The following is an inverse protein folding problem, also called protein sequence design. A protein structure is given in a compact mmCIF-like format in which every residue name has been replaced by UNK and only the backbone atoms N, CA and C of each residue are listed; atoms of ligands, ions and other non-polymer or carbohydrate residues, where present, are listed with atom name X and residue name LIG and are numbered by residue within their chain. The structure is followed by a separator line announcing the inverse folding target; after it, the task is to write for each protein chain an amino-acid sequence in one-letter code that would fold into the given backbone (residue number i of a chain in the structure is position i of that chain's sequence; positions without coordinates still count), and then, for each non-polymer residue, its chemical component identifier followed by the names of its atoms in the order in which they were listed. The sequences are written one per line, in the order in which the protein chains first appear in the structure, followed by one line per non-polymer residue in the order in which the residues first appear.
data_IF_867720674024
#
_entry.id   IF_867720674024
#
_cell.length_a   1.000
_cell.length_b   1.000
_cell.length_c   1.000
_cell.angle_alpha   90.00
_cell.angle_beta   90.00
_cell.angle_gamma   90.00
#
_symmetry.space_group_name_H-M   'P 1'
#
loop_
_entity.id
_entity.type
_entity.pdbx_description
1 polymer ?
#
# COMPACT_ATOMS: atom_id res chain seq x y z
N UNK A 1 -0.18 -14.65 18.69
CA UNK A 1 0.34 -15.18 18.38
C UNK A 1 1.54 -14.96 18.54
N UNK A 2 2.23 -16.47 19.67
CA UNK A 2 3.58 -15.86 20.38
C UNK A 2 3.88 -17.17 20.70
N UNK A 3 5.18 -17.72 19.75
CA UNK A 3 5.62 -18.99 20.21
C UNK A 3 6.35 -18.76 21.39
N UNK A 4 6.39 -19.97 22.06
CA UNK A 4 6.49 -20.27 23.59
C UNK A 4 7.26 -21.17 23.81
N UNK A 5 8.79 -20.78 24.33
CA UNK A 5 9.53 -21.78 24.34
C UNK A 5 9.83 -21.96 26.25
N UNK A 6 9.93 -23.16 26.23
CA UNK A 6 10.11 -23.21 28.15
C UNK A 6 11.31 -23.46 28.18
N UNK A 7 12.09 -22.93 29.18
CA UNK A 7 13.49 -22.90 29.59
C UNK A 7 13.99 -23.74 31.00
N UNK A 8 14.47 -24.74 30.62
CA UNK A 8 14.67 -25.92 32.11
C UNK A 8 15.91 -26.05 32.31
N UNK A 9 16.49 -25.84 33.30
CA UNK A 9 17.85 -26.02 34.03
C UNK A 9 18.08 -27.53 35.27
N UNK A 10 18.38 -28.02 34.86
CA UNK A 10 18.60 -29.21 35.82
C UNK A 10 17.44 -29.64 36.30
N UNK A 11 16.45 -30.37 35.61
CA UNK A 11 15.18 -30.55 35.96
C UNK A 11 14.08 -29.55 36.23
N UNK A 12 14.51 -28.30 36.46
CA UNK A 12 13.80 -27.14 36.80
C UNK A 12 13.16 -26.27 35.94
N UNK A 13 11.61 -25.85 35.69
CA UNK A 13 11.65 -25.12 34.88
C UNK A 13 11.83 -23.13 35.45
N UNK A 14 13.11 -22.71 34.59
CA UNK A 14 13.41 -21.54 35.32
C UNK A 14 12.61 -20.37 34.24
N UNK A 15 12.44 -20.34 33.28
CA UNK A 15 11.65 -19.32 32.54
C UNK A 15 10.76 -19.76 31.39
N UNK A 16 10.25 -18.84 30.69
CA UNK A 16 9.77 -19.03 29.24
C UNK A 16 10.24 -17.94 28.64
N UNK A 17 10.77 -18.37 26.98
CA UNK A 17 10.60 -17.00 26.05
C UNK A 17 9.55 -16.92 25.51
N UNK A 18 8.96 -16.38 24.90
CA UNK A 18 8.06 -15.97 23.93
C UNK A 18 8.54 -15.14 22.44
N UNK A 19 8.00 -15.80 21.51
CA UNK A 19 8.61 -15.07 20.41
C UNK A 19 6.94 -14.58 19.61
N UNK A 20 6.83 -13.58 19.10
CA UNK A 20 6.20 -13.05 18.49
C UNK A 20 6.55 -12.07 17.21
N UNK A 21 5.92 -12.51 16.07
CA UNK A 21 6.28 -11.72 14.78
C UNK A 21 5.70 -10.14 15.04
N UNK A 22 6.33 -8.95 14.85
CA UNK A 22 6.27 -7.63 14.31
C UNK A 22 5.20 -7.34 13.40
N UNK A 23 4.58 -6.76 13.30
CA UNK A 23 3.82 -5.94 12.67
C UNK A 23 4.74 -5.29 11.50
N UNK A 24 4.77 -5.14 10.44
CA UNK A 24 5.10 -3.61 9.72
C UNK A 24 4.29 -2.33 10.04
N UNK A 25 5.16 -1.46 10.60
CA UNK A 25 4.75 0.05 11.15
C UNK A 25 3.81 0.98 9.99
N UNK A 26 4.16 0.36 8.87
CA UNK A 26 2.99 0.97 7.48
C UNK A 26 1.92 0.09 7.08
N UNK A 27 1.98 -0.93 7.79
CA UNK A 27 0.75 -1.92 7.47
C UNK A 27 -0.78 -1.33 7.52
N UNK A 28 -0.89 -0.56 8.76
CA UNK A 28 -2.12 0.37 9.55
C UNK A 28 -2.96 1.27 8.47
N UNK A 29 -1.58 2.17 7.67
CA UNK A 29 -1.28 3.25 6.99
C UNK A 29 -2.27 2.51 5.53
N UNK A 30 -1.28 1.28 5.13
CA UNK A 30 -1.79 0.85 3.68
C UNK A 30 -2.95 0.27 3.78
N UNK A 31 -3.10 -0.50 4.87
CA UNK A 31 -4.81 -0.82 4.58
C UNK A 31 -5.72 0.63 4.82
N UNK A 32 -5.54 1.35 5.67
CA UNK A 32 -6.40 2.71 5.40
C UNK A 32 -6.19 3.11 4.05
N UNK A 33 -5.60 3.38 3.23
CA UNK A 33 -5.12 3.99 2.17
C UNK A 33 -5.75 2.64 0.49
N UNK A 34 -5.82 1.40 1.42
CA UNK A 34 -6.49 0.28 0.05
C UNK A 34 -8.05 0.59 0.72
N UNK A 35 -8.98 1.27 1.94
CA UNK A 35 -9.78 1.27 1.96
C UNK A 35 -10.68 2.52 1.19
N UNK A 36 -9.63 3.84 1.61
CA UNK A 36 -10.20 4.86 1.31
C UNK A 36 -10.85 4.55 -0.35
N UNK A 37 -9.65 3.60 -0.99
CA UNK A 37 -9.82 3.69 -2.41
C UNK A 37 -11.15 2.49 -2.96
N UNK A 38 -11.74 1.77 -1.71
CA UNK A 38 -12.79 1.57 -1.83
C UNK A 38 -12.21 -0.35 -2.11
N UNK A 39 -10.96 -0.49 -1.51
CA UNK A 39 -10.66 -2.11 -2.47
C UNK A 39 -10.82 -2.92 -0.80
N UNK A 40 -11.07 -3.86 -0.65
CA UNK A 40 -11.76 -4.88 0.70
C UNK A 40 -10.31 -5.77 0.09
N UNK A 41 -9.60 -5.83 1.71
CA UNK A 41 -9.04 -6.34 2.01
C UNK A 41 -9.29 -8.02 2.83
N UNK A 42 -8.16 -8.66 2.58
CA UNK A 42 -8.85 -10.19 3.11
C UNK A 42 -7.57 -10.64 3.36
N UNK A 43 -6.96 -11.13 4.88
CA UNK A 43 -5.78 -11.83 5.11
C UNK A 43 -5.85 -13.45 5.06
N UNK A 44 -5.68 -13.60 4.30
CA UNK A 44 -4.66 -15.57 4.23
C UNK A 44 -3.40 -15.62 5.20
N UNK A 45 -3.77 -16.56 5.79
CA UNK A 45 -2.78 -17.12 6.57
C UNK A 45 -2.98 -18.57 7.14
N UNK A 46 -1.74 -19.25 7.24
CA UNK A 46 -1.39 -20.72 7.34
C UNK A 46 -1.62 -20.77 9.65
N UNK A 47 -0.98 -19.49 10.23
CA UNK A 47 -1.23 -19.36 11.41
C UNK A 47 -2.54 -19.43 11.55
N UNK A 48 -2.80 -19.91 13.55
CA UNK A 48 -3.37 -19.95 13.73
C UNK A 48 -4.84 -18.95 13.62
N UNK A 49 -6.00 -19.31 13.81
CA UNK A 49 -7.39 -18.13 13.23
C UNK A 49 -7.00 -16.41 14.65
N UNK A 50 -6.41 -17.49 15.62
CA UNK A 50 -6.20 -16.50 17.08
C UNK A 50 -5.08 -15.56 16.92
N UNK A 51 -4.00 -16.06 16.46
CA UNK A 51 -2.94 -15.29 15.94
C UNK A 51 -3.32 -14.13 14.71
N UNK A 52 -3.32 -14.83 13.61
CA UNK A 52 -4.01 -14.15 12.85
C UNK A 52 -5.14 -12.97 12.73
N UNK A 53 -6.07 -13.13 13.59
CA UNK A 53 -7.43 -12.19 14.11
C UNK A 53 -6.46 -11.06 14.59
N UNK A 54 -5.64 -11.78 15.75
CA UNK A 54 -5.31 -10.36 16.21
C UNK A 54 -4.24 -9.44 15.84
N UNK A 55 -3.63 -9.79 14.87
CA UNK A 55 -2.38 -8.79 14.40
C UNK A 55 -3.48 -8.57 13.10
N UNK A 56 -4.69 -9.02 12.26
CA UNK A 56 -5.69 -8.55 11.66
C UNK A 56 -6.56 -7.27 12.05
N UNK A 57 -6.65 -7.39 13.59
CA UNK A 57 -7.41 -6.27 14.00
C UNK A 57 -7.24 -4.57 14.20
N UNK A 58 -5.32 -5.05 14.53
CA UNK A 58 -3.92 -4.03 14.76
C UNK A 58 -4.26 -3.45 13.37
N UNK A 59 -3.96 -3.93 12.40
CA UNK A 59 -3.85 -3.05 11.06
C UNK A 59 -5.66 -2.50 10.45
N UNK A 60 -6.31 -3.06 10.45
CA UNK A 60 -8.05 -2.94 10.64
C UNK A 60 -8.35 -3.88 9.28
N UNK A 61 -8.02 -5.58 8.99
CA UNK A 61 -8.55 -6.10 7.85
C UNK A 61 -9.64 -6.69 8.92
N UNK A 62 -10.76 -6.68 8.15
CA UNK A 62 -11.86 -7.12 8.52
C UNK A 62 -12.36 -8.41 8.24
N UNK A 63 -12.02 -9.01 7.60
CA UNK A 63 -11.76 -10.48 6.97
C UNK A 63 -10.70 -11.26 7.17
N UNK A 64 -10.56 -12.32 7.68
CA UNK A 64 -9.35 -13.54 8.07
C UNK A 64 -9.54 -14.66 8.04
N UNK A 65 -9.08 -15.45 7.45
CA UNK A 65 -8.89 -16.63 7.08
C UNK A 65 -7.76 -17.42 7.59
N UNK A 66 -7.48 -18.44 8.97
CA UNK A 66 -6.35 -18.69 9.35
C UNK A 66 -6.43 -20.39 9.53
N UNK A 67 -5.26 -20.63 9.78
CA UNK A 67 -5.27 -22.03 9.58
C UNK A 67 -5.61 -22.77 8.65
N UNK A 68 -4.97 -22.16 7.34
CA UNK A 68 -5.10 -22.17 5.84
C UNK A 68 -3.67 -23.48 5.23
N UNK A 69 -4.21 -24.59 4.69
CA UNK A 69 -2.50 -24.69 4.01
C UNK A 69 -2.58 -24.80 2.65
N UNK A 70 -1.49 -24.49 1.83
CA UNK A 70 -1.35 -23.39 0.11
C UNK A 70 -2.38 -24.15 -0.31
N UNK A 71 -2.83 -25.08 -0.52
CA UNK A 71 -4.18 -25.11 -1.63
C UNK A 71 -5.39 -24.68 -0.86
N UNK A 72 -5.76 -24.90 0.22
CA UNK A 72 -6.95 -23.88 0.54
C UNK A 72 -6.98 -22.73 0.60
N UNK A 73 -5.26 -21.47 0.38
CA UNK A 73 -5.47 -20.24 0.10
C UNK A 73 -5.77 -20.37 -1.48
N UNK A 74 -6.05 -21.16 -2.14
CA UNK A 74 -6.32 -21.33 -3.74
C UNK A 74 -7.77 -21.24 -3.80
N UNK A 75 -8.49 -22.35 -3.16
CA UNK A 75 -9.89 -22.41 -2.80
C UNK A 75 -10.50 -20.95 -2.81
N UNK A 76 -10.18 -20.31 -1.87
CA UNK A 76 -10.40 -18.74 -1.31
C UNK A 76 -10.43 -18.20 -2.55
N UNK A 77 -9.09 -17.62 -3.23
CA UNK A 77 -8.81 -17.18 -4.16
C UNK A 77 -10.12 -17.98 -5.29
N UNK A 78 -10.13 -18.48 -5.57
CA UNK A 78 -11.17 -19.17 -6.72
C UNK A 78 -12.64 -18.77 -6.25
N UNK A 79 -13.24 -18.64 -4.67
CA UNK A 79 -14.26 -18.42 -4.36
C UNK A 79 -14.63 -16.75 -4.54
N UNK A 80 -13.70 -16.13 -4.44
CA UNK A 80 -13.81 -14.66 -4.40
C UNK A 80 -14.06 -14.75 -6.14
N UNK A 81 -12.91 -14.75 -6.89
CA UNK A 81 -13.64 -14.61 -8.32
C UNK A 81 -14.98 -15.05 -8.38
N UNK A 82 -15.24 -16.11 -8.22
CA UNK A 82 -16.73 -16.92 -9.03
C UNK A 82 -17.60 -16.02 -8.32
N UNK A 83 -17.11 -15.36 -7.33
CA UNK A 83 -18.31 -14.20 -6.67
C UNK A 83 -18.25 -13.03 -7.30
N UNK A 84 -17.67 -12.98 -8.25
CA UNK A 84 -16.99 -11.41 -9.22
C UNK A 84 -16.35 -10.83 -8.73
N UNK A 85 -15.77 -11.03 -7.97
CA UNK A 85 -14.73 -10.34 -7.65
C UNK A 85 -13.11 -10.20 -8.27
N UNK A 86 -12.18 -9.21 -8.73
CA UNK A 86 -10.60 -9.17 -8.87
C UNK A 86 -9.94 -8.94 -7.94
N UNK A 87 -9.35 -10.35 -8.35
CA UNK A 87 -8.46 -10.59 -6.84
C UNK A 87 -6.83 -10.28 -7.22
N UNK A 88 -6.35 -9.80 -6.41
CA UNK A 88 -4.63 -9.04 -6.27
C UNK A 88 -4.47 -9.51 -5.00
N UNK A 89 -3.75 -10.92 -5.54
CA UNK A 89 -2.82 -11.39 -4.64
C UNK A 89 -1.65 -10.93 -3.72
N UNK A 90 -1.18 -10.48 -2.56
CA UNK A 90 0.45 -10.35 -2.36
C UNK A 90 0.83 -11.01 -1.52
N UNK A 91 1.97 -11.66 -1.64
CA UNK A 91 2.85 -12.79 -1.21
C UNK A 91 4.36 -12.81 -1.13
N UNK A 92 5.07 -13.51 0.01
CA UNK A 92 6.53 -13.63 -0.26
C UNK A 92 7.04 -15.54 -0.29
N UNK A 93 6.30 -15.75 0.29
CA UNK A 93 6.34 -17.29 0.45
C UNK A 93 6.85 -18.35 -1.04
N UNK A 94 7.66 -19.26 -0.87
CA UNK A 94 7.25 -20.58 -2.03
C UNK A 94 6.24 -20.96 -1.57
N UNK A 95 5.18 -20.68 -0.49
CA UNK A 95 3.94 -21.55 -0.25
C UNK A 95 3.00 -20.57 -0.80
N UNK A 96 3.08 -19.42 -1.48
CA UNK A 96 2.17 -18.60 -1.99
C UNK A 96 2.34 -18.71 -3.36
N UNK A 97 3.38 -18.94 -3.90
CA UNK A 97 3.55 -19.29 -5.32
C UNK A 97 2.11 -19.86 -6.00
N UNK A 98 1.81 -21.02 -5.59
CA UNK A 98 0.56 -21.59 -6.27
C UNK A 98 -0.71 -20.79 -6.47
N UNK A 99 -0.67 -20.02 -5.25
CA UNK A 99 -1.91 -19.26 -5.14
C UNK A 99 -1.51 -17.46 -5.66
N UNK A 100 -0.74 -17.06 -5.84
CA UNK A 100 -0.35 -16.05 -6.75
C UNK A 100 -0.36 -16.22 -8.72
N UNK A 101 0.08 -17.65 -9.14
CA UNK A 101 -0.42 -17.87 -10.15
C UNK A 101 -2.04 -17.76 -10.33
N UNK A 102 -3.08 -18.19 -9.59
CA UNK A 102 -4.33 -17.64 -9.91
C UNK A 102 -4.98 -17.24 -9.37
N UNK A 103 -4.74 -15.44 -8.57
CA UNK A 103 -4.90 -14.53 -8.65
C UNK A 103 -5.24 -13.74 -9.87
N UNK A 104 -6.20 -12.68 -9.99
CA UNK A 104 -6.47 -12.14 -11.68
C UNK A 104 -4.53 -11.37 -11.69
N UNK A 105 -4.26 -10.58 -10.24
CA UNK A 105 -3.20 -9.95 -10.66
C UNK A 105 -2.56 -10.47 -9.49
N UNK A 106 -1.08 -10.71 -9.32
CA UNK A 106 -0.47 -10.92 -8.29
C UNK A 106 0.42 -10.33 -7.56
N UNK A 107 1.44 -9.68 -6.61
CA UNK A 107 2.39 -9.18 -6.20
C UNK A 107 3.43 -9.80 -5.39
N UNK A 108 4.55 -9.77 -5.60
CA UNK A 108 5.59 -10.58 -4.69
C UNK A 108 6.43 -9.25 -4.05
N UNK A 109 6.59 -9.43 -3.00
CA UNK A 109 7.74 -8.79 -2.29
C UNK A 109 8.98 -9.36 -2.75
N UNK A 110 9.70 -8.25 -3.16
CA UNK A 110 11.02 -8.79 -3.96
C UNK A 110 12.16 -8.44 -2.79
N UNK A 111 12.19 -7.78 -1.93
CA UNK A 111 13.67 -8.28 -0.93
C UNK A 111 13.54 -9.24 -0.01
N UNK A 112 12.06 -9.72 0.69
CA UNK A 112 12.09 -10.73 1.27
C UNK A 112 11.36 -11.94 0.90
N UNK A 113 10.92 -11.92 -0.52
CA UNK A 113 10.07 -13.15 -1.10
C UNK A 113 10.99 -14.01 -1.71
N UNK A 114 10.73 -15.10 -1.85
CA UNK A 114 11.38 -16.14 -2.72
C UNK A 114 11.64 -16.31 -4.10
N UNK A 115 12.38 -16.35 -5.09
CA UNK A 115 13.15 -16.41 -6.57
C UNK A 115 11.42 -17.23 -6.65
N UNK A 116 11.03 -18.07 -6.43
CA UNK A 116 9.95 -19.02 -6.69
C UNK A 116 8.75 -18.10 -6.35
N UNK A 117 8.51 -17.00 -5.69
CA UNK A 117 7.47 -16.28 -5.55
C UNK A 117 7.81 -15.50 -6.74
N UNK A 118 8.64 -14.50 -6.98
CA UNK A 118 8.80 -13.14 -7.76
C UNK A 118 8.41 -14.08 -8.93
N UNK A 119 9.01 -14.93 -9.80
CA UNK A 119 8.60 -15.86 -10.89
C UNK A 119 7.10 -15.92 -10.97
N UNK A 120 6.83 -16.37 -9.43
CA UNK A 120 5.17 -16.52 -10.32
C UNK A 120 4.32 -15.29 -10.02
N UNK A 121 5.01 -13.86 -9.48
CA UNK A 121 3.50 -12.91 -9.58
C UNK A 121 3.91 -12.41 -10.91
N UNK A 122 2.81 -11.59 -11.04
CA UNK A 122 3.13 -10.90 -12.49
C UNK A 122 3.94 -9.36 -11.94
N UNK A 123 3.57 -8.70 -10.23
CA UNK A 123 4.47 -7.48 -10.18
C UNK A 123 5.21 -8.24 -8.94
N UNK A 124 6.55 -7.59 -9.27
CA UNK A 124 7.76 -7.25 -8.33
C UNK A 124 7.70 -6.05 -7.43
N UNK A 125 7.58 -5.97 -6.01
CA UNK A 125 7.79 -4.56 -5.57
C UNK A 125 9.46 -5.27 -4.90
N UNK A 126 10.39 -4.28 -5.58
CA UNK A 126 12.23 -4.06 -5.32
C UNK A 126 12.18 -4.08 -3.99
N UNK A 127 11.66 -3.18 -3.41
CA UNK A 127 11.37 -2.53 -2.16
C UNK A 127 10.91 -3.10 -1.15
N UNK A 128 11.11 -3.33 0.39
CA UNK A 128 10.64 -3.94 1.14
C UNK A 128 9.37 -3.04 2.10
N UNK A 129 8.58 -2.07 0.94
CA UNK A 129 7.97 -1.26 1.12
C UNK A 129 6.83 -1.90 0.89
N UNK A 130 5.53 -2.30 1.93
CA UNK A 130 4.36 -2.55 1.46
C UNK A 130 3.41 -1.09 1.24
N UNK A 131 3.77 -0.09 1.92
CA UNK A 131 2.80 1.10 1.26
C UNK A 131 3.10 1.83 0.17
N UNK A 132 3.78 0.88 -0.70
CA UNK A 132 3.80 1.29 -2.43
C UNK A 132 2.60 0.14 -2.94
N UNK A 133 1.66 -0.63 -2.31
CA UNK A 133 0.66 -1.49 -2.82
C UNK A 133 -0.92 -0.20 -3.37
N UNK A 134 -0.78 0.62 -2.03
CA UNK A 134 -2.09 1.61 -2.44
C UNK A 134 -1.44 2.37 -3.97
N UNK A 135 -0.12 2.90 -4.37
CA UNK A 135 0.39 3.55 -4.91
C UNK A 135 0.03 3.12 -6.48
N UNK A 136 0.52 1.51 -6.60
CA UNK A 136 0.29 0.30 -7.80
C UNK A 136 -0.95 0.72 -8.04
N UNK A 137 -2.48 0.52 -7.23
CA UNK A 137 -3.42 0.31 -7.38
C UNK A 137 -4.13 1.66 -8.06
N UNK A 138 -3.35 3.19 -7.19
CA UNK A 138 -4.06 4.20 -8.22
C UNK A 138 -3.44 4.45 -9.20
N UNK A 139 -2.32 3.81 -9.26
CA UNK A 139 -1.39 4.22 -10.74
C UNK A 139 -2.46 3.61 -11.75
N UNK A 140 -2.78 1.91 -11.33
CA UNK A 140 -3.88 1.29 -12.43
C UNK A 140 -4.74 2.12 -12.61
N UNK A 141 -5.43 2.08 -11.79
CA UNK A 141 -6.97 2.82 -11.42
C UNK A 141 -6.68 4.09 -12.57
N UNK A 142 -6.02 5.11 -12.93
CA UNK A 142 -5.65 6.35 -13.59
C UNK A 142 -5.52 5.72 -14.75
N UNK A 143 -4.39 4.78 -15.25
CA UNK A 143 -3.78 4.18 -16.29
C UNK A 143 -5.17 3.74 -17.33
N UNK A 144 -5.47 3.37 -16.62
CA UNK A 144 -7.08 2.47 -17.30
C UNK A 144 -8.26 3.84 -17.30
N UNK A 145 -8.37 4.78 -16.82
CA UNK A 145 -8.94 6.13 -17.03
C UNK A 145 -8.43 6.52 -18.43
N UNK A 146 -7.00 6.91 -18.03
CA UNK A 146 -6.62 7.34 -19.57
C UNK A 146 -6.93 6.91 -20.77
N UNK A 147 -6.64 5.74 -20.61
CA UNK A 147 -6.57 4.68 -21.68
C UNK A 147 -8.24 4.63 -22.36
N UNK A 148 -9.22 4.63 -21.58
CA UNK A 148 -10.32 4.80 -21.90
C UNK A 148 -11.15 5.82 -22.89
N UNK A 149 -10.63 6.88 -22.00
CA UNK A 149 -10.59 8.34 -22.34
C UNK A 149 -10.00 8.28 -23.69
N UNK A 150 -8.78 7.99 -23.93
CA UNK A 150 -8.24 7.82 -25.65
C UNK A 150 -8.95 7.20 -26.14
N UNK A 151 -9.46 6.39 -26.22
CA UNK A 151 -10.36 5.30 -27.02
C UNK A 151 -11.57 6.36 -27.45
N UNK A 152 -12.37 6.72 -26.53
CA UNK A 152 -13.20 7.13 -26.90
C UNK A 152 -13.31 8.37 -27.67
N UNK A 153 -12.00 9.12 -27.12
CA UNK A 153 -11.25 10.64 -28.06
C UNK A 153 -11.18 10.29 -29.61
N UNK A 154 -10.46 9.06 -29.61
CA UNK A 154 -9.91 8.40 -31.08
C UNK A 154 -11.18 8.23 -31.95
N UNK A 155 -12.57 6.91 -31.13
CA UNK A 155 -13.77 7.12 -31.71
C UNK A 155 -14.41 7.52 -32.21
N UNK A 156 -14.53 9.09 -31.48
CA UNK A 156 -15.34 10.10 -31.37
C UNK A 156 -14.73 10.58 -32.87
N UNK A 157 -13.20 11.43 -33.00
CA UNK A 157 -12.62 11.82 -33.99
C UNK A 157 -12.93 11.09 -35.47
N UNK A 158 -12.50 9.66 -35.00
CA UNK A 158 -12.67 8.99 -36.70
C UNK A 158 -14.54 8.60 -36.59
N UNK A 159 -15.48 8.72 -35.73
CA UNK A 159 -16.74 8.88 -36.28
C UNK A 159 -17.30 10.39 -36.90
N UNK A 160 -16.65 11.40 -36.62
CA UNK A 160 -16.94 12.87 -37.16
C UNK A 160 -16.13 12.79 -38.49
N UNK A 161 -15.43 12.53 -38.29
CA UNK A 161 -14.12 11.99 -39.89
C UNK A 161 -14.95 11.49 -40.92
N UNK A 162 -15.65 10.06 -40.43
CA UNK A 162 -16.49 9.72 -41.20
C UNK A 162 -17.94 10.80 -41.74
N UNK A 163 -18.53 11.21 -41.40
CA UNK A 163 -19.56 11.61 -41.29
C UNK A 163 -19.25 13.25 -42.20
N UNK A 164 -18.48 13.58 -41.79
CA UNK A 164 -17.62 14.86 -42.95
C UNK A 164 -17.53 14.10 -44.26
N UNK A 165 -17.02 13.15 -44.42
CA UNK A 165 -16.57 12.36 -45.63
C UNK A 165 -17.79 12.29 -46.26
N UNK A 166 -19.04 11.53 -45.13
CA UNK A 166 -20.05 11.25 -46.20
C UNK A 166 -20.87 12.65 -46.50
N UNK A 167 -20.80 13.99 -45.72
CA UNK A 167 -20.71 15.13 -46.87
C UNK A 167 -20.01 15.96 -47.31
N UNK A 168 -19.67 15.12 -48.01
CA UNK A 168 -18.52 16.00 -48.56
C UNK A 168 -17.49 16.85 -48.48
N UNK A 169 -17.63 16.92 -46.83
CA UNK A 169 -16.72 18.50 -46.65
C UNK A 169 -14.98 17.54 -46.47
N UNK A 170 -14.92 16.52 -46.11
CA UNK A 170 -13.53 15.98 -46.38
C UNK A 170 -13.09 14.88 -47.43
N UNK A 171 -12.17 15.61 -47.39
CA UNK A 171 -11.42 14.70 -48.93
C UNK A 171 -10.03 13.81 -48.07
N UNK A 172 -9.51 13.03 -49.07
CA UNK A 172 -8.89 12.19 -48.56
C UNK A 172 -7.59 12.71 -48.23
N UNK A 173 -6.88 13.85 -48.51
CA UNK A 173 -5.87 14.22 -47.90
C UNK A 173 -6.04 15.31 -46.64
N UNK A 174 -7.27 15.33 -46.53
CA UNK A 174 -7.81 16.72 -45.52
C UNK A 174 -7.79 15.36 -43.98
N UNK A 175 -8.92 14.40 -44.79
CA UNK A 175 -8.99 13.18 -43.80
C UNK A 175 -7.18 12.71 -43.02
N UNK A 176 -6.19 12.43 -44.01
CA UNK A 176 -5.32 12.37 -43.74
C UNK A 176 -4.46 12.63 -42.67
N UNK A 177 -4.55 14.01 -42.61
CA UNK A 177 -4.07 15.07 -41.96
C UNK A 177 -4.93 15.36 -40.08
N UNK A 178 -5.87 15.00 -40.38
CA UNK A 178 -7.30 14.86 -39.15
C UNK A 178 -6.79 13.69 -37.92
N UNK A 179 -6.38 12.84 -39.01
CA UNK A 179 -6.36 11.40 -38.51
C UNK A 179 -4.57 11.47 -37.73
N UNK A 180 -3.67 12.07 -38.17
CA UNK A 180 -2.01 12.14 -38.17
C UNK A 180 -2.77 13.21 -36.87
N UNK A 181 -2.90 14.39 -36.44
CA UNK A 181 -3.03 14.74 -35.43
C UNK A 181 -4.18 14.61 -34.19
N UNK A 182 -5.12 13.72 -34.69
CA UNK A 182 -5.72 12.71 -33.60
C UNK A 182 -4.86 11.68 -32.76
N UNK A 183 -3.94 11.42 -33.81
CA UNK A 183 -2.96 10.79 -33.05
C UNK A 183 -2.06 10.79 -32.20
N UNK A 184 -1.21 12.33 -33.00
CA UNK A 184 -0.76 12.87 -31.72
C UNK A 184 -1.39 13.38 -30.46
N UNK A 185 -2.70 13.59 -30.56
CA UNK A 185 -3.45 13.97 -29.21
C UNK A 185 -3.77 13.20 -28.40
N UNK A 186 -3.70 11.55 -28.81
CA UNK A 186 -3.58 10.28 -27.46
C UNK A 186 -2.37 10.43 -27.11
N UNK A 187 -1.20 10.65 -28.45
CA UNK A 187 -0.23 10.24 -27.52
C UNK A 187 0.25 11.13 -26.27
N UNK A 188 -0.19 12.45 -26.59
CA UNK A 188 0.33 13.59 -25.70
C UNK A 188 -0.87 13.40 -24.37
N UNK A 189 -2.16 12.99 -24.56
CA UNK A 189 -2.45 13.18 -23.46
C UNK A 189 -2.02 11.44 -22.74
N UNK A 190 -1.47 10.38 -23.17
CA UNK A 190 -0.82 9.27 -22.81
C UNK A 190 0.44 9.47 -21.55
N UNK A 191 1.08 10.33 -22.65
CA UNK A 191 2.69 11.18 -21.74
C UNK A 191 2.06 11.83 -20.37
N UNK A 192 1.07 12.68 -20.46
CA UNK A 192 0.28 13.09 -19.22
C UNK A 192 0.39 12.38 -18.03
N UNK A 193 0.12 11.05 -18.19
CA UNK A 193 -0.05 10.06 -16.92
C UNK A 193 1.84 10.05 -16.30
N UNK A 194 2.72 10.27 -16.95
CA UNK A 194 3.71 9.91 -16.42
C UNK A 194 3.89 11.14 -15.25
N UNK A 195 3.74 12.69 -15.43
CA UNK A 195 3.57 13.37 -14.40
C UNK A 195 2.91 13.55 -13.45
N UNK A 196 1.86 12.41 -13.19
CA UNK A 196 1.02 12.56 -12.21
C UNK A 196 1.62 11.39 -11.09
N UNK A 197 1.55 12.49 -10.05
CA UNK A 197 2.39 11.91 -8.65
C UNK A 197 1.37 11.51 -7.74
N UNK A 198 1.19 10.38 -8.30
CA UNK A 198 0.58 9.63 -6.76
C UNK A 198 1.35 9.36 -5.44
N UNK A 199 2.47 9.51 -5.28
CA UNK A 199 2.94 9.53 -4.02
C UNK A 199 2.39 10.74 -2.89
N UNK A 200 1.64 11.25 -2.55
CA UNK A 200 0.76 12.12 -2.07
C UNK A 200 0.34 11.36 -0.99
N UNK A 201 -0.22 9.57 -0.40
CA UNK A 201 -0.10 9.08 0.51
C UNK A 201 1.39 8.86 1.43
N UNK A 202 2.27 8.87 0.95
CA UNK A 202 3.82 9.25 1.91
C UNK A 202 3.96 10.47 2.01
N UNK A 203 3.56 10.78 3.38
CA UNK A 203 4.12 12.09 4.26
C UNK A 203 3.32 12.62 5.71
N UNK A 204 3.73 11.78 6.42
CA UNK A 204 3.87 12.10 7.60
C UNK A 204 4.39 11.18 8.80
N UNK A 205 5.41 11.10 8.62
CA UNK A 205 6.54 10.30 9.63
C UNK A 205 5.67 10.96 10.97
N UNK A 206 4.99 10.15 11.75
CA UNK A 206 4.95 10.52 13.03
C UNK A 206 6.24 9.64 14.03
N UNK A 207 6.40 10.83 14.83
CA UNK A 207 7.78 10.20 15.80
C UNK A 207 7.50 11.06 17.06
N UNK A 208 7.73 10.36 17.94
CA UNK A 208 7.54 10.67 19.30
C UNK A 208 8.76 10.74 19.97
N UNK A 209 9.07 11.49 20.87
CA UNK A 209 10.14 11.78 21.48
C UNK A 209 10.37 12.91 23.22
N UNK A 210 10.84 12.47 23.95
CA UNK A 210 10.88 13.21 25.21
C UNK A 210 11.86 14.19 25.32
N UNK A 211 10.99 15.22 25.77
CA UNK A 211 12.01 16.64 25.97
C UNK A 211 12.20 16.97 27.44
N UNK A 212 13.19 17.68 27.88
CA UNK A 212 13.12 18.13 29.24
C UNK A 212 12.88 19.54 29.80
N UNK A 213 12.01 19.73 30.62
CA UNK A 213 11.87 21.31 30.76
C UNK A 213 12.36 21.58 31.91
N UNK A 214 14.03 22.44 32.00
CA UNK A 214 14.42 22.98 32.67
C UNK A 214 13.42 24.56 33.58
N UNK A 215 12.88 24.29 34.45
CA UNK A 215 11.77 25.57 34.86
C UNK A 215 12.92 26.73 35.01
N UNK A 216 12.38 27.72 33.76
CA UNK A 216 13.73 29.06 34.03
C UNK A 216 12.94 30.56 33.08
N UNK A 217 12.90 29.79 31.74
CA UNK A 217 12.35 30.88 30.42
C UNK A 217 12.64 30.31 29.31
N UNK A 218 11.64 29.66 29.11
CA UNK A 218 11.70 30.01 27.33
C UNK A 218 10.05 28.94 26.78
N UNK A 219 9.25 30.66 26.15
CA UNK A 219 8.23 29.88 25.70
C UNK A 219 7.63 29.41 24.17
N UNK A 220 7.68 28.19 23.92
CA UNK A 220 7.13 27.62 22.54
C UNK A 220 5.74 27.19 22.99
N UNK A 221 4.90 27.70 22.34
CA UNK A 221 3.21 27.20 22.21
C UNK A 221 2.79 26.00 22.17
N UNK A 222 2.41 25.32 23.08
CA UNK A 222 1.58 23.82 22.55
C UNK A 222 0.72 23.98 21.73
N UNK A 223 -0.04 24.99 20.59
CA UNK A 223 -1.02 24.84 19.58
C UNK A 223 -0.57 23.66 19.07
N UNK A 224 -1.45 22.96 19.55
CA UNK A 224 -2.36 21.76 18.65
C UNK A 224 -1.28 20.72 18.85
N UNK A 225 -0.63 20.24 20.01
CA UNK A 225 0.32 18.93 20.55
C UNK A 225 -0.05 18.04 21.82
N UNK A 226 -0.89 17.18 21.34
CA UNK A 226 -1.40 16.22 22.44
C UNK A 226 -0.14 15.68 23.34
N UNK A 227 -0.60 15.86 24.68
CA UNK A 227 1.05 15.29 25.65
C UNK A 227 -0.35 13.84 25.33
N UNK A 228 1.24 12.92 25.52
CA UNK A 228 0.62 11.26 25.58
C UNK A 228 1.03 11.08 26.68
N UNK A 229 1.83 11.50 27.50
CA UNK A 229 2.33 10.58 28.94
C UNK A 229 3.18 12.06 29.87
N UNK A 230 3.15 11.94 30.86
CA UNK A 230 4.62 12.46 31.46
C UNK A 230 5.13 11.92 32.96
N UNK A 231 6.74 12.25 32.97
CA UNK A 231 7.40 11.07 33.68
C UNK A 231 8.14 12.32 34.70
N UNK A 232 8.09 12.09 36.12
CA UNK A 232 8.90 12.82 36.59
C UNK A 232 9.92 12.58 37.14
N UNK A 233 10.84 13.52 36.68
CA UNK A 233 12.27 12.85 37.17
C UNK A 233 13.37 13.94 37.86
N UNK A 234 14.12 13.83 38.68
CA UNK A 234 15.17 14.60 39.37
C UNK A 234 15.58 16.10 39.10
N UNK A 235 15.60 16.38 37.98
CA UNK A 235 15.57 17.43 37.19
C UNK A 235 14.69 18.06 36.40
N UNK A 236 13.15 17.75 37.08
CA UNK A 236 11.76 18.05 36.46
C UNK A 236 10.80 17.40 35.90
N UNK A 237 9.85 17.70 34.95
CA UNK A 237 8.69 17.03 34.70
C UNK A 237 9.23 16.99 33.52
N UNK A 238 9.39 15.26 32.71
CA UNK A 238 9.83 15.05 30.98
C UNK A 238 8.36 15.24 30.17
N UNK A 239 7.42 15.34 29.60
CA UNK A 239 6.42 15.29 28.89
C UNK A 239 6.83 14.64 27.84
N UNK A 240 5.76 13.79 27.32
CA UNK A 240 5.95 12.74 25.83
C UNK A 240 4.64 13.77 25.00
N UNK A 241 5.29 14.27 24.11
CA UNK A 241 4.45 14.45 22.99
C UNK A 241 4.66 13.90 21.66
N UNK A 242 3.11 14.02 21.16
CA UNK A 242 3.38 13.25 19.39
C UNK A 242 3.19 14.24 18.87
N UNK A 243 4.21 14.26 17.44
CA UNK A 243 4.11 15.69 16.25
C UNK A 243 4.02 15.11 15.38
N UNK A 244 3.22 15.39 14.33
CA UNK A 244 3.27 15.60 12.86
C UNK A 244 3.96 16.33 12.09
N UNK A 245 5.42 15.90 11.99
CA UNK A 245 5.66 16.90 10.62
C UNK A 245 5.87 16.28 9.24
N UNK A 246 5.75 17.58 8.37
CA UNK A 246 5.85 17.23 7.08
C UNK A 246 7.28 17.22 6.10
N UNK A 247 7.61 15.58 6.45
CA UNK A 247 8.87 15.16 5.92
C UNK A 247 9.84 16.26 4.35
N UNK A 248 9.66 17.46 4.70
CA UNK A 248 11.47 17.84 4.12
C UNK A 248 12.97 17.68 5.20
N UNK A 249 13.80 16.55 4.18
CA UNK A 249 14.83 15.77 5.08
C UNK A 249 15.73 16.79 6.09
N UNK A 250 15.60 17.84 5.63
CA UNK A 250 16.39 18.51 6.71
C UNK A 250 15.69 19.66 7.68
N UNK A 251 14.53 19.44 7.72
CA UNK A 251 13.81 19.98 8.89
C UNK A 251 13.87 19.88 10.04
N UNK A 252 14.46 18.41 10.63
CA UNK A 252 14.75 18.22 12.15
C UNK A 252 16.06 18.54 12.74
N UNK A 253 16.94 18.97 12.00
CA UNK A 253 18.44 18.88 12.63
C UNK A 253 18.48 20.63 13.12
N UNK A 254 17.33 21.37 12.43
CA UNK A 254 17.36 23.04 12.58
C UNK A 254 16.59 23.07 13.96
N UNK A 255 15.59 22.28 14.26
CA UNK A 255 14.52 22.35 15.31
C UNK A 255 14.99 22.02 17.11
N UNK A 256 16.68 21.30 17.00
CA UNK A 256 16.69 20.68 18.07
C UNK A 256 18.17 21.10 18.54
N UNK A 257 18.61 21.93 18.22
CA UNK A 257 19.87 23.11 18.91
C UNK A 257 19.55 24.43 19.43
#
# INVERSE_FOLDING_TARGET
GKATVIVGKNNDVVGIIALSDMIREDAPQMINALHDIKTKTVLLTGDNTQAADYFASKVGIGEVHGNLLPEEKLDWIEKFQENGDNVCMVGDGVNDAPALKTANVSVAMGSMGSDVAIEAADIALLGDEISKIPYLKNLSNSTLFTIKANIVISMAINAAAIICSVLGLLNPVTGAIVHNAGSCLVVLNAALLYDRNFDKTSKKAQHNHYHTHDDGEHSHSHENVEIIDAIQTENGIRHLHAHTHSMERHACENYHN
#
